data_IF_005638384091
#
_entry.id   IF_005638384091
#
_cell.length_a   1.000
_cell.length_b   1.000
_cell.length_c   1.000
_cell.angle_alpha   90.00
_cell.angle_beta   90.00
_cell.angle_gamma   90.00
#
_symmetry.space_group_name_H-M   'P 1'
#
loop_
_entity.id
_entity.type
_entity.pdbx_description
1 polymer ?
#
# COMPACT_ATOMS: atom_id res chain seq x y z
N UNK A 1 -7.53 11.41 -2.09
CA UNK A 1 -6.13 11.03 -2.24
C UNK A 1 -5.79 9.84 -2.31
N UNK A 2 -4.76 9.85 -3.25
CA UNK A 2 -4.83 8.21 -3.64
C UNK A 2 -2.62 7.76 -3.37
N UNK A 3 -2.29 6.87 -2.94
CA UNK A 3 -1.15 6.63 -2.56
C UNK A 3 -0.63 5.05 -2.70
N UNK A 4 0.25 5.23 -3.32
CA UNK A 4 0.87 4.02 -4.34
C UNK A 4 2.36 3.21 -3.08
N UNK A 5 1.81 2.17 -3.46
CA UNK A 5 2.68 0.91 -2.22
C UNK A 5 3.20 -0.54 -3.14
N UNK A 6 4.06 -0.19 -3.29
CA UNK A 6 5.21 -1.43 -3.80
C UNK A 6 5.15 -2.26 -2.82
N UNK A 7 4.36 -4.15 -3.07
CA UNK A 7 4.52 -4.67 -2.07
C UNK A 7 5.13 -5.53 -2.92
N UNK A 8 5.51 -6.77 -2.35
CA UNK A 8 6.39 -8.07 -2.64
C UNK A 8 5.27 -8.58 -3.58
N UNK A 9 6.19 -9.86 -4.55
CA UNK A 9 4.74 -10.26 -5.27
C UNK A 9 3.67 -11.10 -4.10
N UNK A 10 4.10 -12.19 -2.87
CA UNK A 10 3.43 -12.77 -2.13
C UNK A 10 2.51 -12.29 -1.62
N UNK A 11 2.66 -10.48 -0.96
CA UNK A 11 1.90 -9.68 -0.24
C UNK A 11 0.92 -9.23 -1.09
N UNK A 12 1.06 -9.05 -2.53
CA UNK A 12 0.14 -8.60 -3.72
C UNK A 12 -0.84 -10.01 -4.20
N UNK A 13 -0.34 -11.37 -3.96
CA UNK A 13 -1.70 -11.82 -4.28
C UNK A 13 -2.40 -12.44 -2.61
N UNK A 14 -1.66 -12.17 -2.01
CA UNK A 14 -2.54 -12.41 -0.61
C UNK A 14 -3.36 -11.31 -0.39
N UNK A 15 -3.04 -9.78 -1.13
CA UNK A 15 -3.96 -8.77 -0.58
C UNK A 15 -5.25 -9.16 -1.03
N UNK A 16 -6.36 -8.54 0.06
CA UNK A 16 -7.83 -9.01 -0.43
C UNK A 16 -8.87 -8.09 0.21
N UNK A 17 -10.10 -8.00 0.25
CA UNK A 17 -11.12 -6.76 0.55
C UNK A 17 -11.07 -7.71 2.46
N UNK A 18 -10.88 -5.44 3.14
CA UNK A 18 -10.77 -6.39 4.65
C UNK A 18 -9.97 -7.15 5.08
N UNK A 19 -8.66 -7.13 4.34
CA UNK A 19 -7.19 -7.69 4.55
C UNK A 19 -6.20 -6.96 4.76
N UNK A 20 -4.86 -7.21 4.64
CA UNK A 20 -3.73 -6.45 5.41
C UNK A 20 -2.89 -6.55 4.01
N UNK A 21 -1.75 -5.75 3.90
CA UNK A 21 -0.36 -5.86 3.28
C UNK A 21 0.50 -5.38 4.11
N UNK A 22 1.45 -5.96 3.94
CA UNK A 22 3.12 -5.27 3.71
C UNK A 22 3.99 -4.72 3.21
N UNK A 23 4.24 -3.44 2.84
CA UNK A 23 5.16 -2.97 1.64
C UNK A 23 5.79 -1.77 2.19
N UNK A 24 5.90 -1.10 0.87
CA UNK A 24 6.79 -0.29 0.91
C UNK A 24 6.36 1.58 -0.05
N UNK A 25 7.14 2.90 0.68
CA UNK A 25 6.49 3.75 -0.26
C UNK A 25 7.67 4.46 -0.71
N UNK A 26 8.09 4.87 -1.70
CA UNK A 26 9.24 5.22 -3.13
C UNK A 26 9.04 6.48 -2.99
N UNK A 27 9.14 7.48 -2.08
CA UNK A 27 9.56 8.90 -2.48
C UNK A 27 11.17 9.40 -2.58
N UNK A 28 11.67 10.09 -1.27
CA UNK A 28 13.25 10.80 -1.60
C UNK A 28 13.71 9.39 -0.76
N UNK A 29 13.04 8.72 0.14
CA UNK A 29 13.81 7.73 1.11
C UNK A 29 12.25 6.66 0.67
N UNK A 30 12.94 5.33 1.30
CA UNK A 30 11.46 4.24 1.36
C UNK A 30 11.01 4.34 2.78
N UNK A 31 9.47 4.58 2.98
CA UNK A 31 9.00 4.02 4.06
C UNK A 31 8.46 2.66 4.09
N UNK A 32 9.09 2.15 4.98
CA UNK A 32 8.39 0.63 5.39
C UNK A 32 7.00 1.08 5.91
N UNK A 33 5.89 0.38 5.04
CA UNK A 33 4.19 0.88 5.27
C UNK A 33 3.30 -0.54 5.86
N UNK A 34 2.56 -0.96 7.00
CA UNK A 34 1.10 -1.75 7.05
C UNK A 34 0.07 -0.62 6.39
N UNK A 35 -0.92 -1.72 5.90
CA UNK A 35 -2.16 -0.84 5.40
C UNK A 35 -2.99 -2.19 5.87
N UNK A 36 -4.14 -1.71 6.27
CA UNK A 36 -5.20 -2.43 6.31
C UNK A 36 -6.25 -2.16 4.61
N UNK A 37 -6.20 -2.60 4.17
CA UNK A 37 -6.79 -2.50 2.83
C UNK A 37 -8.29 -3.12 3.20
N UNK A 38 -9.21 -1.96 2.34
CA UNK A 38 -10.27 -1.81 2.78
C UNK A 38 -11.29 -2.38 1.33
N UNK A 39 -12.01 -1.95 0.63
CA UNK A 39 -12.56 -2.49 -0.47
C UNK A 39 -11.82 -2.32 -1.71
N UNK A 40 -11.49 -3.51 -2.54
CA UNK A 40 -11.17 -3.62 -3.99
C UNK A 40 -12.17 -2.60 -4.58
N UNK A 41 -11.81 -1.90 -5.77
CA UNK A 41 -12.51 -1.10 -6.72
C UNK A 41 -11.61 -1.73 -8.45
N UNK A 42 -12.09 -0.93 -9.41
CA UNK A 42 -11.72 -1.12 -10.36
C UNK A 42 -10.47 -0.38 -10.80
N UNK A 43 -9.77 -0.59 -10.98
CA UNK A 43 -8.57 0.25 -11.32
C UNK A 43 -8.72 0.98 -12.12
N UNK A 44 -8.45 2.30 -12.45
CA UNK A 44 -8.14 2.97 -13.80
C UNK A 44 -6.67 3.28 -14.41
N UNK A 45 -5.95 2.65 -15.24
CA UNK A 45 -4.47 2.95 -15.27
C UNK A 45 -4.22 4.07 -15.43
N UNK A 46 -3.29 4.63 -15.07
CA UNK A 46 -2.75 5.89 -15.78
C UNK A 46 -1.81 5.71 -16.71
N UNK A 47 -1.30 7.26 -17.77
CA UNK A 47 -0.81 6.87 -18.96
C UNK A 47 0.99 6.76 -18.70
N UNK A 48 1.24 6.44 -17.48
CA UNK A 48 2.62 6.63 -16.60
C UNK A 48 2.92 4.98 -16.21
N UNK A 49 1.68 4.32 -16.08
CA UNK A 49 1.79 2.92 -15.48
C UNK A 49 2.59 2.45 -16.79
N UNK A 50 3.50 1.32 -15.78
CA UNK A 50 4.18 0.25 -16.53
C UNK A 50 3.32 -0.98 -17.09
N UNK A 51 2.72 -1.33 -18.66
CA UNK A 51 2.01 -2.08 -18.95
C UNK A 51 2.80 -3.38 -18.54
N UNK A 52 3.48 -3.61 -17.96
CA UNK A 52 4.41 -5.33 -17.15
C UNK A 52 3.93 -5.26 -15.92
N UNK A 53 3.89 -3.82 -14.87
CA UNK A 53 2.83 -3.97 -13.71
C UNK A 53 1.67 -4.20 -13.71
N UNK A 54 1.44 -4.97 -12.24
CA UNK A 54 0.34 -5.42 -11.73
C UNK A 54 -0.57 -4.25 -11.41
N UNK A 55 -1.39 -4.16 -10.80
CA UNK A 55 -1.81 -3.09 -10.35
C UNK A 55 -3.29 -3.29 -9.65
N UNK A 56 -3.61 -3.40 -8.42
CA UNK A 56 -4.49 -3.15 -7.82
C UNK A 56 -4.96 -1.65 -6.78
N UNK A 57 -6.64 -1.92 -6.70
CA UNK A 57 -6.69 -0.48 -6.19
C UNK A 57 -7.75 -0.58 -4.88
N UNK A 58 -7.68 -0.12 -4.04
CA UNK A 58 -8.55 -0.15 -2.70
C UNK A 58 -8.87 0.74 -2.28
N UNK A 59 -10.48 1.04 -1.42
CA UNK A 59 -10.79 2.18 -1.20
C UNK A 59 -10.80 2.06 0.24
N UNK A 60 -10.84 3.15 0.98
CA UNK A 60 -11.53 3.14 2.23
C UNK A 60 -10.31 2.55 3.24
N UNK A 61 -8.97 2.51 3.22
CA UNK A 61 -7.92 1.87 3.54
C UNK A 61 -7.47 2.89 4.74
N UNK A 62 -6.49 2.19 5.82
CA UNK A 62 -5.56 2.41 6.85
C UNK A 62 -4.25 2.35 6.30
N UNK A 63 -3.73 3.33 6.79
CA UNK A 63 -1.93 3.29 6.07
C UNK A 63 -1.64 3.65 7.66
N UNK A 64 -0.62 2.89 8.15
CA UNK A 64 0.51 2.88 8.90
C UNK A 64 1.68 3.01 8.33
N UNK A 65 2.88 4.03 8.79
CA UNK A 65 3.86 4.57 7.99
C UNK A 65 4.38 4.43 9.30
N UNK A 66 6.19 4.05 9.11
CA UNK A 66 6.87 3.88 10.05
C UNK A 66 8.42 4.34 9.17
N UNK A 67 9.13 4.93 9.97
CA UNK A 67 10.73 5.13 9.31
C UNK A 67 11.72 4.04 9.03
N UNK A 68 11.59 2.64 9.77
CA UNK A 68 12.29 1.68 9.60
C UNK A 68 11.38 0.41 9.85
N UNK A 69 11.72 -0.39 9.30
CA UNK A 69 10.79 -1.94 9.27
C UNK A 69 11.19 -2.67 10.90
N UNK A 70 12.00 -2.33 11.56
CA UNK A 70 11.53 -2.59 13.22
C UNK A 70 10.63 -1.80 13.79
N UNK A 71 10.81 -0.56 13.15
CA UNK A 71 9.54 0.75 14.11
C UNK A 71 8.10 -0.06 13.65
N UNK A 72 8.36 -0.85 12.55
CA UNK A 72 6.67 -1.26 11.77
C UNK A 72 6.47 -2.65 12.40
N UNK A 73 7.48 -3.39 12.48
CA UNK A 73 7.55 -4.60 13.50
C UNK A 73 7.06 -4.66 15.32
N UNK A 74 7.37 -3.61 15.55
CA UNK A 74 7.02 -2.80 16.90
C UNK A 74 5.67 -2.41 17.17
N UNK A 75 4.90 -1.55 16.00
CA UNK A 75 3.65 -0.62 15.40
C UNK A 75 4.37 0.44 16.25
N UNK A 76 5.47 0.81 15.66
CA UNK A 76 6.16 2.39 15.96
C UNK A 76 5.58 3.18 15.12
N UNK A 77 4.68 4.16 14.60
CA UNK A 77 4.41 5.08 13.89
C UNK A 77 4.73 5.90 13.55
N UNK A 78 4.79 6.71 12.51
CA UNK A 78 5.45 7.57 12.59
C UNK A 78 3.98 9.09 11.75
N UNK A 79 2.91 8.02 10.98
CA UNK A 79 2.23 8.74 10.98
C UNK A 79 0.82 7.64 10.46
N UNK A 80 -0.20 7.92 10.47
CA UNK A 80 -1.62 7.09 10.43
C UNK A 80 -2.16 7.73 8.90
N UNK A 81 -3.14 7.27 8.43
CA UNK A 81 -4.11 7.74 7.42
C UNK A 81 -5.40 7.37 7.16
N UNK A 82 -6.13 7.52 7.41
CA UNK A 82 -7.59 6.71 7.59
C UNK A 82 -8.76 6.96 6.22
N UNK A 83 -9.32 6.20 5.67
CA UNK A 83 -10.33 6.52 5.16
C UNK A 83 -9.28 6.99 3.20
N UNK A 84 -8.16 6.69 3.27
CA UNK A 84 -7.68 7.00 2.04
C UNK A 84 -8.01 5.57 1.23
N UNK A 85 -7.40 6.35 -0.18
CA UNK A 85 -7.51 5.35 -1.57
C UNK A 85 -6.51 4.93 -1.68
N UNK A 86 -5.88 3.96 -2.09
CA UNK A 86 -4.06 3.00 -1.50
C UNK A 86 -4.30 2.01 -3.65
N UNK A 87 -3.45 2.46 -3.63
CA UNK A 87 -2.89 1.38 -4.96
C UNK A 87 -1.73 0.25 -4.85
N UNK A 88 -1.85 -0.71 -4.81
CA UNK A 88 -0.72 -1.93 -4.80
C UNK A 88 -0.31 -2.49 -5.86
N UNK A 89 0.87 -2.36 -6.06
CA UNK A 89 1.67 -2.82 -7.20
C UNK A 89 3.17 -3.50 -6.82
N UNK A 90 3.35 -4.44 -7.46
CA UNK A 90 4.69 -5.59 -7.15
C UNK A 90 5.22 -5.64 -8.46
#
# INVERSE_FOLDING_TARGET
MVIRIRVTRPEFEAASNHGYVYGQIIRRRIFPVYVELGIESNYLPFPKDDPKTEYRFFKDCHLYLAETEEQLDREEYLSESLGIAIVIYS
#
